data_IF_982155334063
#
_entry.id   IF_982155334063
#
_cell.length_a   1.000
_cell.length_b   1.000
_cell.length_c   1.000
_cell.angle_alpha   90.00
_cell.angle_beta   90.00
_cell.angle_gamma   90.00
#
_symmetry.space_group_name_H-M   'P 1'
#
loop_
_entity.id
_entity.type
_entity.pdbx_description
1 polymer ?
#
# COMPACT_ATOMS: atom_id res chain seq x y z
N UNK A 1 -22.51 7.00 0.07
CA UNK A 1 -21.00 7.67 0.80
C UNK A 1 -20.60 8.26 -0.99
N UNK A 2 -19.81 9.15 -1.14
CA UNK A 2 -19.25 10.23 -2.09
C UNK A 2 -18.10 9.30 -2.44
N UNK A 3 -16.98 9.52 -3.51
CA UNK A 3 -15.93 8.90 -3.79
C UNK A 3 -15.16 9.91 -2.66
N UNK A 4 -15.00 11.47 -2.81
CA UNK A 4 -14.17 12.03 -1.68
C UNK A 4 -14.11 11.91 -0.14
N UNK A 5 -15.54 11.24 0.18
CA UNK A 5 -15.96 10.94 1.28
C UNK A 5 -14.73 9.72 1.70
N UNK A 6 -15.01 8.71 0.79
CA UNK A 6 -14.57 7.54 0.41
C UNK A 6 -13.04 7.60 0.86
N UNK A 7 -12.19 8.32 0.05
CA UNK A 7 -10.94 8.96 -0.12
C UNK A 7 -10.52 9.05 1.14
N UNK A 8 -11.30 10.04 1.87
CA UNK A 8 -11.21 10.50 3.02
C UNK A 8 -11.24 9.87 4.27
N UNK A 9 -12.07 9.13 3.84
CA UNK A 9 -11.87 7.54 5.45
C UNK A 9 -11.11 7.20 5.22
N UNK A 10 -10.36 6.77 4.32
CA UNK A 10 -8.89 5.78 4.02
C UNK A 10 -7.63 6.72 4.58
N UNK A 11 -7.60 7.84 3.67
CA UNK A 11 -6.45 8.87 3.98
C UNK A 11 -6.00 9.35 5.74
N UNK A 12 -7.30 9.80 6.40
CA UNK A 12 -7.08 10.28 7.47
C UNK A 12 -7.40 8.78 8.57
N UNK A 13 -7.53 8.22 8.14
CA UNK A 13 -7.35 6.44 9.26
C UNK A 13 -6.14 6.54 9.65
N UNK A 14 -6.12 5.83 10.75
CA UNK A 14 -4.31 4.73 11.08
C UNK A 14 -4.26 3.33 11.13
N UNK A 15 -3.52 2.40 10.88
CA UNK A 15 -3.04 1.03 10.90
C UNK A 15 -4.30 0.86 11.82
N UNK A 16 -4.15 1.53 13.15
CA UNK A 16 -5.30 0.43 14.33
C UNK A 16 -6.34 0.62 13.64
N UNK A 17 -7.15 1.55 13.11
CA UNK A 17 -8.17 1.64 12.61
C UNK A 17 -9.49 0.77 11.88
N UNK A 18 -8.10 -0.73 10.70
CA UNK A 18 -8.19 -1.28 10.67
C UNK A 18 -7.97 -2.87 11.34
N UNK A 19 -9.09 -3.77 11.09
CA UNK A 19 -8.51 -4.99 11.00
C UNK A 19 -7.87 -5.82 9.81
N UNK A 20 -7.36 -6.97 9.75
CA UNK A 20 -6.74 -7.48 8.98
C UNK A 20 -6.63 -9.13 9.11
N UNK A 21 -7.61 -9.66 7.87
CA UNK A 21 -7.62 -11.27 7.73
C UNK A 21 -6.85 -11.85 7.07
N UNK A 22 -5.64 -12.76 8.08
CA UNK A 22 -4.90 -12.98 7.77
C UNK A 22 -5.15 -14.20 6.69
N UNK A 23 -6.22 -15.05 6.48
CA UNK A 23 -6.57 -15.98 5.99
C UNK A 23 -7.05 -15.36 4.33
N UNK A 24 -7.78 -14.26 4.47
CA UNK A 24 -8.53 -13.86 2.86
C UNK A 24 -7.52 -12.58 2.73
N UNK A 25 -6.77 -12.07 3.62
CA UNK A 25 -5.57 -11.04 3.00
C UNK A 25 -6.87 -9.88 2.69
N UNK A 26 -7.55 -9.68 3.31
CA UNK A 26 -8.51 -8.34 3.72
C UNK A 26 -8.08 -7.76 4.77
N UNK A 27 -8.47 -6.28 4.59
CA UNK A 27 -8.21 -5.46 5.51
C UNK A 27 -10.02 -4.53 5.62
N UNK A 28 -10.29 -4.79 6.92
CA UNK A 28 -11.79 -3.84 6.82
C UNK A 28 -11.91 -2.71 7.96
N UNK A 29 -12.19 -2.08 7.39
CA UNK A 29 -12.66 -0.22 7.85
C UNK A 29 -13.40 -0.35 9.21
N UNK A 30 -12.82 -0.03 10.48
CA UNK A 30 -14.05 -0.26 11.87
C UNK A 30 -14.83 0.43 12.22
N UNK A 31 -14.59 1.64 11.57
CA UNK A 31 -15.71 2.87 12.08
C UNK A 31 -17.05 2.76 10.51
N UNK A 32 -16.24 2.08 9.42
CA UNK A 32 -17.30 2.05 8.57
C UNK A 32 -16.86 0.39 7.43
N UNK A 33 -17.72 -1.01 7.77
CA UNK A 33 -17.12 -1.95 7.69
C UNK A 33 -17.73 -2.69 5.91
N UNK A 34 -18.30 -1.16 5.20
CA UNK A 34 -18.48 -1.39 4.13
C UNK A 34 -17.11 -0.93 3.08
N UNK A 35 -16.03 -0.08 3.79
CA UNK A 35 -14.85 -0.19 3.64
C UNK A 35 -13.60 -1.13 3.45
N UNK A 36 -13.33 -2.04 2.38
CA UNK A 36 -12.69 -2.35 2.29
C UNK A 36 -11.15 -2.46 1.78
N UNK A 37 -10.14 -3.20 1.86
CA UNK A 37 -8.92 -3.47 0.82
C UNK A 37 -8.66 -4.43 0.69
N UNK A 38 -8.20 -5.12 -0.51
CA UNK A 38 -8.19 -6.27 -0.58
C UNK A 38 -6.74 -6.29 -1.96
N UNK A 39 -5.58 -7.30 -1.98
CA UNK A 39 -5.07 -7.73 -3.15
C UNK A 39 -5.61 -8.33 -4.27
N UNK A 40 -5.56 -7.59 -5.39
CA UNK A 40 -5.73 -8.06 -6.68
C UNK A 40 -5.55 -9.36 -6.48
N UNK A 41 -6.47 -10.43 -6.93
CA UNK A 41 -6.09 -11.70 -7.35
C UNK A 41 -6.22 -12.00 -9.09
N UNK A 42 -6.71 -10.68 -9.96
CA UNK A 42 -6.75 -11.24 -10.84
C UNK A 42 -5.96 -10.68 -11.79
N UNK A 43 -5.02 -10.02 -11.47
CA UNK A 43 -3.52 -9.73 -12.13
C UNK A 43 -2.34 -10.73 -11.17
N UNK A 44 -1.47 -11.14 -11.97
CA UNK A 44 -0.35 -12.13 -11.12
C UNK A 44 0.77 -11.24 -10.89
N UNK A 45 1.09 -11.70 -9.79
CA UNK A 45 2.53 -10.42 -9.44
C UNK A 45 3.24 -11.19 -10.30
N UNK A 46 3.60 -10.23 -11.35
CA UNK A 46 5.07 -9.95 -12.16
C UNK A 46 6.16 -9.49 -11.61
N UNK A 47 7.24 -10.11 -11.54
CA UNK A 47 8.71 -9.88 -11.21
C UNK A 47 8.86 -8.24 -11.79
N UNK A 48 9.10 -7.26 -11.22
CA UNK A 48 9.91 -6.43 -11.28
C UNK A 48 11.39 -5.87 -11.12
N UNK A 49 11.50 -5.48 -12.19
CA UNK A 49 12.97 -4.98 -12.28
C UNK A 49 13.20 -3.43 -12.12
N UNK A 50 13.88 -2.61 -11.41
CA UNK A 50 13.75 -1.53 -11.23
C UNK A 50 14.94 -1.03 -10.35
N UNK A 51 16.37 0.44 -10.58
CA UNK A 51 16.70 0.53 -10.18
C UNK A 51 17.09 0.84 -8.47
N UNK A 52 16.19 1.56 -8.13
CA UNK A 52 16.01 1.64 -7.30
C UNK A 52 15.59 0.33 -5.66
N UNK A 53 15.32 -0.71 -6.56
CA UNK A 53 14.81 -2.36 -5.76
C UNK A 53 16.43 -2.89 -5.51
N UNK A 54 17.49 -2.61 -5.97
CA UNK A 54 18.82 -2.77 -6.07
C UNK A 54 19.15 -2.73 -4.27
N UNK A 55 18.17 -1.68 -3.74
CA UNK A 55 18.68 -1.11 -2.03
C UNK A 55 18.25 -1.96 -1.29
N UNK A 56 17.14 -3.01 -1.50
CA UNK A 56 16.31 -4.04 -0.75
C UNK A 56 17.27 -5.18 -0.47
N UNK A 57 17.23 -5.81 0.61
CA UNK A 57 17.98 -7.31 1.05
C UNK A 57 17.68 -7.88 -0.51
N UNK A 58 16.59 -8.15 -0.39
CA UNK A 58 16.01 -8.78 -1.81
C UNK A 58 16.09 -8.66 -2.99
N UNK A 59 16.77 -8.46 -4.00
CA UNK A 59 17.11 -7.66 -5.01
C UNK A 59 16.10 -8.36 -6.09
N UNK A 60 14.86 -9.33 -5.44
CA UNK A 60 13.68 -9.52 -6.43
C UNK A 60 12.30 -9.13 -5.73
N UNK A 61 11.75 -8.47 -6.38
CA UNK A 61 10.34 -7.78 -6.42
C UNK A 61 9.61 -8.06 -7.47
N UNK A 62 8.40 -7.81 -6.75
CA UNK A 62 6.52 -8.06 -7.30
C UNK A 62 6.40 -6.97 -7.48
N UNK A 63 5.27 -6.97 -8.60
CA UNK A 63 3.97 -5.65 -8.96
C UNK A 63 2.87 -6.62 -8.13
N UNK A 64 2.15 -5.73 -7.36
CA UNK A 64 1.22 -5.71 -6.59
C UNK A 64 0.26 -4.62 -6.49
N UNK A 65 -1.33 -5.24 -6.61
CA UNK A 65 -2.01 -4.09 -6.72
C UNK A 65 -3.02 -4.65 -5.23
N UNK A 66 -3.82 -3.46 -4.79
CA UNK A 66 -4.83 -3.97 -4.14
C UNK A 66 -6.16 -2.66 -4.26
N UNK A 67 -6.99 -2.99 -4.17
CA UNK A 67 -8.26 -2.76 -4.52
C UNK A 67 -8.92 -2.18 -3.31
N UNK A 68 -9.13 -0.52 -3.18
CA UNK A 68 -9.85 0.11 -2.64
C UNK A 68 -11.26 -0.03 -2.49
N UNK A 69 -12.28 -0.57 -1.23
CA UNK A 69 -13.69 -1.04 -1.99
C UNK A 69 -14.58 -0.29 -1.48
N UNK A 70 -15.81 -0.24 -1.62
CA UNK A 70 -16.98 0.22 -1.41
C UNK A 70 -18.01 -0.53 -1.56
N UNK A 71 -18.30 -1.06 -0.36
CA UNK A 71 -19.62 -2.30 -0.42
C UNK A 71 -19.16 -3.64 -1.29
N UNK A 72 -18.20 -4.14 -1.67
CA UNK A 72 -17.38 -4.39 -2.32
C UNK A 72 -17.23 -4.32 -3.90
N UNK A 73 -17.32 -3.50 -4.32
CA UNK A 73 -17.48 -2.90 -5.25
C UNK A 73 -15.58 -2.26 -5.19
N UNK A 74 -14.63 -2.26 -6.48
CA UNK A 74 -13.79 -1.79 -6.52
C UNK A 74 -13.66 -0.22 -6.71
N UNK A 75 -13.32 0.54 -6.40
CA UNK A 75 -13.54 1.83 -6.62
C UNK A 75 -12.57 2.45 -6.85
N UNK A 76 -11.42 1.77 -6.55
CA UNK A 76 -9.83 2.86 -6.87
C UNK A 76 -8.92 1.28 -6.87
N UNK A 77 -7.49 1.59 -7.46
CA UNK A 77 -6.93 0.30 -7.76
C UNK A 77 -5.36 1.17 -7.41
N UNK A 78 -4.68 0.52 -6.12
CA UNK A 78 -3.33 0.87 -5.78
C UNK A 78 -2.20 0.28 -5.93
N UNK A 79 -1.52 0.59 -6.66
CA UNK A 79 -0.18 0.41 -7.20
C UNK A 79 0.87 0.10 -6.39
N UNK A 80 1.36 -1.15 -5.97
CA UNK A 80 2.26 -1.18 -5.06
C UNK A 80 3.91 -2.09 -5.58
N UNK A 81 4.89 -2.16 -4.85
CA UNK A 81 5.88 -2.99 -5.43
C UNK A 81 6.64 -3.90 -4.31
N UNK A 82 6.06 -5.19 -3.85
CA UNK A 82 6.65 -5.85 -3.25
C UNK A 82 8.16 -6.56 -2.59
N UNK A 83 8.41 -5.81 -2.04
CA UNK A 83 10.12 -5.92 -1.51
C UNK A 83 10.35 -6.67 -0.62
N UNK A 84 11.90 -7.34 -0.31
CA UNK A 84 12.04 -8.37 0.67
C UNK A 84 10.90 -9.32 0.74
N UNK A 85 11.00 -10.39 -0.10
CA UNK A 85 9.90 -11.56 -0.02
C UNK A 85 8.38 -11.27 0.77
N UNK A 86 7.74 -10.43 -0.43
CA UNK A 86 6.41 -9.79 0.14
C UNK A 86 6.65 -9.40 1.70
N UNK A 87 7.34 -9.02 2.38
CA UNK A 87 7.46 -8.66 3.67
C UNK A 87 6.73 -7.52 3.85
N UNK A 88 7.26 -6.24 2.40
CA UNK A 88 6.48 -4.82 2.41
C UNK A 88 6.43 -4.54 1.29
N UNK A 89 4.74 -3.60 0.98
CA UNK A 89 4.38 -3.09 -0.15
C UNK A 89 4.87 -1.45 -0.16
N UNK A 90 5.38 -1.46 -1.07
CA UNK A 90 6.02 0.14 -1.26
C UNK A 90 5.30 0.49 -1.93
N UNK A 91 4.42 2.08 -2.18
CA UNK A 91 3.92 2.51 -2.87
C UNK A 91 4.63 2.59 -4.82
N UNK A 92 3.98 2.51 -5.75
CA UNK A 92 4.70 2.78 -6.85
C UNK A 92 5.00 4.38 -7.33
N UNK A 93 6.56 5.21 -7.52
CA UNK A 93 6.92 6.41 -7.05
C UNK A 93 6.23 7.00 -8.50
N UNK A 94 6.60 8.37 -8.59
CA UNK A 94 7.40 8.73 -9.39
C UNK A 94 8.46 8.78 -10.44
N UNK A 95 8.63 8.27 -10.83
CA UNK A 95 10.04 7.83 -11.48
C UNK A 95 11.17 8.58 -11.87
N UNK A 96 11.06 10.16 -12.45
CA UNK A 96 12.08 10.79 -12.16
C UNK A 96 12.04 11.34 -10.85
N UNK A 97 11.05 11.62 -10.27
CA UNK A 97 11.34 12.54 -8.49
C UNK A 97 11.42 11.93 -7.84
N UNK A 98 11.57 10.17 -7.57
CA UNK A 98 11.56 9.20 -6.75
C UNK A 98 10.90 9.47 -5.31
N UNK A 99 9.44 10.21 -5.58
CA UNK A 99 8.52 10.73 -4.67
C UNK A 99 7.13 9.72 -4.62
N UNK A 100 6.39 9.61 -3.59
CA UNK A 100 5.33 9.57 -3.04
C UNK A 100 4.56 10.74 -2.55
N UNK A 101 2.99 10.16 -2.96
CA UNK A 101 2.28 11.96 -1.96
C UNK A 101 2.01 11.12 -0.73
N UNK A 102 1.10 11.99 0.54
CA UNK A 102 1.06 11.63 1.70
C UNK A 102 -0.26 10.83 1.21
N UNK A 103 -0.80 10.97 -0.01
CA UNK A 103 -2.14 9.93 0.05
C UNK A 103 -1.87 8.28 0.38
N UNK A 104 -0.42 8.07 -0.64
CA UNK A 104 0.21 7.26 -1.14
C UNK A 104 1.19 6.40 0.12
N UNK A 105 1.22 7.53 0.85
CA UNK A 105 2.08 7.19 2.44
C UNK A 105 0.67 6.90 3.07
N UNK A 106 -0.67 6.96 3.49
CA UNK A 106 -1.09 6.66 4.06
C UNK A 106 -1.46 5.00 3.78
N UNK A 107 -2.22 5.30 2.34
CA UNK A 107 -2.34 4.09 2.12
C UNK A 107 -1.40 2.77 2.25
N UNK A 108 -0.23 2.95 1.57
CA UNK A 108 0.94 2.18 2.40
C UNK A 108 1.19 1.81 3.96
N UNK A 109 0.66 2.51 4.68
CA UNK A 109 0.42 2.11 6.42
C UNK A 109 -0.31 1.79 7.08
N UNK A 110 -1.11 1.60 6.23
CA UNK A 110 -2.31 0.59 6.16
C UNK A 110 -1.90 -0.62 6.08
N UNK A 111 -1.35 -0.69 4.33
CA UNK A 111 -1.03 -2.43 3.95
C UNK A 111 0.32 -3.15 5.03
N UNK A 112 0.71 -2.11 5.60
CA UNK A 112 2.35 -2.54 6.34
C UNK A 112 2.15 -2.55 7.56
N UNK A 113 0.75 -3.54 8.20
CA UNK A 113 0.36 -2.74 9.57
C UNK A 113 0.85 -3.60 10.58
N UNK A 114 1.86 -4.11 10.03
CA UNK A 114 3.17 -4.62 11.45
C UNK A 114 4.08 -4.13 11.43
N UNK A 115 4.42 -3.30 10.78
CA UNK A 115 5.54 -2.20 10.72
C UNK A 115 4.76 -1.29 11.66
N UNK A 116 5.66 -0.22 12.22
CA UNK A 116 4.95 1.22 12.80
C UNK A 116 5.52 2.33 11.64
N UNK A 117 4.87 3.00 11.57
CA UNK A 117 5.03 4.64 10.40
C UNK A 117 6.88 4.95 10.18
N UNK A 118 7.96 5.17 11.53
CA UNK A 118 9.29 5.14 11.79
C UNK A 118 9.77 4.04 10.93
N UNK A 119 9.50 2.83 10.64
CA UNK A 119 10.04 1.69 10.01
C UNK A 119 9.34 1.34 8.82
N UNK A 120 8.63 1.66 8.31
CA UNK A 120 8.23 2.06 6.82
C UNK A 120 8.81 3.15 6.40
N UNK A 121 8.64 4.27 7.13
CA UNK A 121 9.91 5.48 6.69
C UNK A 121 11.06 4.57 6.05
N UNK A 122 11.76 3.92 6.93
CA UNK A 122 12.93 3.58 7.05
C UNK A 122 13.49 2.90 5.11
N UNK A 123 12.57 1.84 5.48
CA UNK A 123 12.03 0.97 4.27
C UNK A 123 12.25 2.06 2.63
N UNK A 124 10.77 3.16 3.04
CA UNK A 124 10.95 4.27 1.63
C UNK A 124 12.46 4.72 1.77
N UNK A 125 13.41 4.90 2.62
CA UNK A 125 14.71 6.01 2.72
C UNK A 125 15.72 5.02 1.60
N UNK A 126 15.77 3.40 1.93
CA UNK A 126 16.56 2.96 1.25
C UNK A 126 16.02 2.57 -0.20
N UNK A 127 15.12 2.82 -1.02
CA UNK A 127 15.12 3.19 -2.05
C UNK A 127 15.11 4.63 -2.91
N UNK A 128 15.86 5.03 -2.08
CA UNK A 128 16.08 6.86 -2.11
C UNK A 128 14.42 7.23 -2.13
N UNK A 129 13.54 7.36 -1.51
CA UNK A 129 11.88 7.32 -1.57
C UNK A 129 11.32 8.51 -0.77
N UNK A 130 10.48 9.85 -1.35
CA UNK A 130 10.77 10.56 -0.16
C UNK A 130 9.21 10.55 -0.27
N UNK A 131 8.63 10.81 0.59
CA UNK A 131 6.96 11.33 1.03
C UNK A 131 7.07 13.12 0.43
N UNK A 132 6.24 13.46 -0.62
CA UNK A 132 5.69 15.04 -0.48
C UNK A 132 4.46 15.17 -0.02
N UNK A 133 4.55 16.02 0.93
CA UNK A 133 3.04 16.42 2.00
C UNK A 133 2.60 17.89 0.98
#
# INVERSE_FOLDING_TARGET
>A
MRYEEFKLSIIESKPSDWLYDQDTSVYVFKDNISITIDSDITVPSEGLSEDWISAYEDDIAYEKFFNLRYNGVAIERFRTVAVDGFRVFIPYPDKERMTITEEQYRIADILNLVYNGPELLDYFGRGDLSVVV
#
